data_IF_277688680907
#
_entry.id   IF_277688680907
#
_cell.length_a   1.000
_cell.length_b   1.000
_cell.length_c   1.000
_cell.angle_alpha   90.00
_cell.angle_beta   90.00
_cell.angle_gamma   90.00
#
_symmetry.space_group_name_H-M   'P 1'
#
loop_
_entity.id
_entity.type
_entity.pdbx_description
1 polymer ?
2 non-polymer ?
3 non-polymer ?
4 water ?
#
# COMPACT_ATOMS: atom_id res chain seq x y z
N UNK A 1 -4.57 8.10 -6.58
CA UNK A 1 -5.21 7.50 -7.80
C UNK A 1 -4.25 6.51 -8.43
N UNK A 2 -4.76 5.62 -9.27
CA UNK A 2 -3.88 4.64 -9.91
C UNK A 2 -3.90 4.68 -11.43
N UNK A 3 -2.75 4.37 -12.05
CA UNK A 3 -2.65 4.35 -13.51
C UNK A 3 -3.61 3.25 -14.01
N UNK A 4 -4.08 3.36 -15.25
CA UNK A 4 -5.01 2.38 -15.81
C UNK A 4 -4.52 0.94 -15.97
N UNK A 5 -3.21 0.75 -16.12
CA UNK A 5 -2.65 -0.59 -16.31
C UNK A 5 -2.66 -1.47 -15.07
N UNK A 6 -2.96 -0.88 -13.91
CA UNK A 6 -2.99 -1.62 -12.65
C UNK A 6 -4.39 -1.93 -12.15
N UNK A 7 -4.55 -3.12 -11.59
CA UNK A 7 -5.81 -3.50 -10.97
C UNK A 7 -5.59 -2.91 -9.56
N UNK A 8 -6.61 -2.88 -8.71
CA UNK A 8 -6.40 -2.33 -7.37
C UNK A 8 -5.39 -3.15 -6.57
N UNK A 9 -5.43 -4.47 -6.72
CA UNK A 9 -4.50 -5.35 -6.02
C UNK A 9 -3.07 -5.09 -6.46
N UNK A 10 -2.88 -4.88 -7.76
CA UNK A 10 -1.55 -4.62 -8.30
C UNK A 10 -1.03 -3.26 -7.83
N UNK A 11 -1.93 -2.29 -7.70
CA UNK A 11 -1.55 -0.96 -7.25
C UNK A 11 -1.19 -1.00 -5.77
N UNK A 12 -1.97 -1.76 -5.00
CA UNK A 12 -1.71 -1.92 -3.57
C UNK A 12 -0.31 -2.51 -3.39
N UNK A 13 -0.01 -3.53 -4.18
CA UNK A 13 1.29 -4.19 -4.14
C UNK A 13 2.42 -3.22 -4.51
N UNK A 14 2.20 -2.43 -5.55
CA UNK A 14 3.18 -1.46 -6.02
C UNK A 14 3.45 -0.38 -4.96
N UNK A 15 2.39 0.07 -4.30
CA UNK A 15 2.51 1.12 -3.30
C UNK A 15 2.89 0.69 -1.89
N UNK A 16 2.42 -0.49 -1.47
CA UNK A 16 2.65 -0.91 -0.10
C UNK A 16 3.40 -2.21 0.18
N UNK A 17 3.82 -2.91 -0.87
CA UNK A 17 4.54 -4.16 -0.66
C UNK A 17 5.91 -4.18 -1.35
N UNK A 18 5.94 -3.83 -2.63
CA UNK A 18 7.21 -3.84 -3.35
C UNK A 18 8.02 -2.58 -3.22
N UNK A 19 8.74 -2.43 -2.11
CA UNK A 19 9.58 -1.26 -1.93
C UNK A 19 10.82 -1.60 -2.75
N UNK A 20 10.97 -0.97 -3.92
CA UNK A 20 12.09 -1.28 -4.80
C UNK A 20 13.47 -0.93 -4.28
N UNK A 21 13.52 -0.17 -3.19
CA UNK A 21 14.77 0.25 -2.56
C UNK A 21 14.47 0.47 -1.09
N UNK A 22 15.45 0.21 -0.23
CA UNK A 22 15.24 0.41 1.19
C UNK A 22 15.25 1.90 1.53
N UNK A 23 15.52 2.73 0.53
CA UNK A 23 15.55 4.19 0.70
C UNK A 23 14.25 4.76 0.17
N UNK A 24 13.55 5.54 0.99
CA UNK A 24 12.28 6.12 0.57
C UNK A 24 12.36 7.00 -0.68
N UNK A 25 13.38 7.85 -0.75
CA UNK A 25 13.53 8.73 -1.91
C UNK A 25 13.53 7.93 -3.21
N UNK A 26 14.23 6.80 -3.22
CA UNK A 26 14.30 5.95 -4.40
C UNK A 26 13.01 5.16 -4.62
N UNK A 27 12.50 4.54 -3.55
CA UNK A 27 11.28 3.75 -3.62
C UNK A 27 10.09 4.58 -4.08
N UNK A 28 9.98 5.80 -3.55
CA UNK A 28 8.87 6.68 -3.90
C UNK A 28 8.87 7.16 -5.35
N UNK A 29 10.00 7.04 -6.04
CA UNK A 29 10.04 7.48 -7.44
C UNK A 29 9.11 6.62 -8.29
N UNK A 30 9.00 5.35 -7.94
CA UNK A 30 8.12 4.44 -8.66
C UNK A 30 6.67 4.90 -8.53
N UNK A 31 6.22 5.11 -7.30
CA UNK A 31 4.86 5.54 -7.04
C UNK A 31 4.57 6.92 -7.65
N UNK A 32 5.49 7.86 -7.43
CA UNK A 32 5.34 9.22 -7.94
C UNK A 32 5.36 9.32 -9.46
N UNK A 33 6.17 8.49 -10.11
CA UNK A 33 6.24 8.51 -11.57
C UNK A 33 4.96 7.94 -12.18
N UNK A 34 4.32 7.02 -11.46
CA UNK A 34 3.08 6.43 -11.94
C UNK A 34 1.89 7.38 -11.68
N UNK A 35 1.89 8.05 -10.53
CA UNK A 35 0.81 8.97 -10.17
C UNK A 35 0.96 10.38 -10.71
N UNK A 36 2.14 10.69 -11.24
CA UNK A 36 2.42 12.01 -11.80
C UNK A 36 2.32 13.13 -10.77
N UNK A 37 2.97 12.92 -9.63
CA UNK A 37 3.01 13.87 -8.53
C UNK A 37 3.76 13.20 -7.38
N UNK A 38 4.29 14.00 -6.46
CA UNK A 38 5.01 13.44 -5.33
C UNK A 38 4.06 13.24 -4.16
N UNK A 39 3.66 11.99 -3.94
CA UNK A 39 2.76 11.65 -2.85
C UNK A 39 3.36 12.13 -1.52
N UNK A 40 2.54 12.78 -0.70
CA UNK A 40 2.98 13.33 0.57
C UNK A 40 3.54 12.30 1.56
N UNK A 41 2.86 11.16 1.69
CA UNK A 41 3.32 10.10 2.57
C UNK A 41 2.83 8.75 2.09
N UNK A 42 3.61 7.72 2.38
CA UNK A 42 3.26 6.38 1.94
C UNK A 42 3.93 5.33 2.83
N UNK A 43 3.19 4.28 3.17
CA UNK A 43 3.72 3.22 4.01
C UNK A 43 4.02 1.96 3.22
N UNK A 44 5.20 1.42 3.44
CA UNK A 44 5.61 0.18 2.81
C UNK A 44 5.61 -0.87 3.92
N UNK A 45 4.80 -1.91 3.76
CA UNK A 45 4.75 -2.99 4.75
C UNK A 45 5.82 -4.02 4.39
N UNK A 46 6.73 -4.31 5.32
CA UNK A 46 7.77 -5.29 5.04
C UNK A 46 7.25 -6.69 5.35
N UNK A 47 6.38 -7.17 4.47
CA UNK A 47 5.77 -8.48 4.59
C UNK A 47 5.52 -8.94 3.16
N UNK A 48 5.07 -10.18 2.99
CA UNK A 48 4.82 -10.70 1.66
C UNK A 48 3.38 -10.49 1.19
N UNK A 49 3.17 -10.58 -0.12
CA UNK A 49 1.84 -10.41 -0.68
C UNK A 49 0.95 -11.55 -0.19
N UNK A 50 1.50 -12.76 -0.14
CA UNK A 50 0.75 -13.92 0.33
C UNK A 50 0.29 -13.70 1.78
N UNK A 51 1.14 -13.05 2.58
CA UNK A 51 0.80 -12.77 3.98
C UNK A 51 -0.39 -11.81 4.07
N UNK A 52 -0.41 -10.79 3.21
CA UNK A 52 -1.50 -9.82 3.21
C UNK A 52 -2.79 -10.49 2.73
N UNK A 53 -2.68 -11.35 1.72
CA UNK A 53 -3.84 -12.06 1.20
C UNK A 53 -4.46 -12.90 2.33
N UNK A 54 -3.62 -13.53 3.15
CA UNK A 54 -4.14 -14.32 4.26
C UNK A 54 -4.81 -13.44 5.31
N UNK A 55 -4.33 -12.21 5.47
CA UNK A 55 -4.92 -11.27 6.42
C UNK A 55 -6.35 -10.96 5.94
N UNK A 56 -6.57 -11.02 4.63
CA UNK A 56 -7.88 -10.77 4.06
C UNK A 56 -8.84 -11.86 4.54
N UNK A 57 -8.28 -12.97 5.01
CA UNK A 57 -9.09 -14.07 5.50
C UNK A 57 -9.46 -13.92 6.96
N UNK A 58 -8.90 -12.93 7.64
CA UNK A 58 -9.22 -12.70 9.04
C UNK A 58 -10.61 -12.05 9.12
N UNK A 59 -11.24 -12.08 10.30
CA UNK A 59 -12.58 -11.50 10.47
C UNK A 59 -12.75 -10.09 9.91
N UNK A 60 -13.90 -9.84 9.29
CA UNK A 60 -14.18 -8.52 8.75
C UNK A 60 -14.40 -7.56 9.90
N UNK A 61 -14.05 -6.30 9.68
CA UNK A 61 -14.24 -5.27 10.69
C UNK A 61 -14.48 -3.97 9.93
N UNK A 62 -15.03 -2.99 10.62
CA UNK A 62 -15.29 -1.71 10.00
C UNK A 62 -13.95 -1.01 9.73
N UNK A 63 -13.85 -0.34 8.59
CA UNK A 63 -12.62 0.37 8.23
C UNK A 63 -12.47 1.67 9.00
N UNK A 64 -11.36 1.83 9.74
CA UNK A 64 -11.15 3.06 10.51
C UNK A 64 -11.32 4.34 9.67
N UNK A 65 -10.92 4.30 8.41
CA UNK A 65 -11.04 5.47 7.53
C UNK A 65 -12.45 5.68 6.99
N UNK A 66 -13.22 4.61 6.84
CA UNK A 66 -14.59 4.75 6.34
C UNK A 66 -15.58 3.96 7.18
N UNK A 67 -16.28 4.68 8.05
CA UNK A 67 -17.27 4.12 8.94
C UNK A 67 -18.37 3.33 8.20
N UNK A 68 -18.42 3.44 6.88
CA UNK A 68 -19.44 2.73 6.11
C UNK A 68 -18.95 1.47 5.40
N UNK A 69 -17.66 1.18 5.50
CA UNK A 69 -17.11 -0.01 4.85
C UNK A 69 -16.81 -1.13 5.84
N UNK A 70 -17.20 -2.35 5.47
CA UNK A 70 -17.01 -3.51 6.32
C UNK A 70 -16.10 -4.53 5.66
N UNK A 71 -15.27 -4.09 4.71
CA UNK A 71 -14.37 -5.02 4.04
C UNK A 71 -12.94 -4.93 4.55
N UNK A 72 -12.76 -4.44 5.77
CA UNK A 72 -11.43 -4.33 6.35
C UNK A 72 -11.07 -5.52 7.24
N UNK A 73 -9.76 -5.75 7.37
CA UNK A 73 -9.24 -6.87 8.15
C UNK A 73 -7.99 -6.45 8.91
N UNK A 74 -7.89 -6.89 10.16
CA UNK A 74 -6.76 -6.56 11.02
C UNK A 74 -5.66 -7.62 10.86
N UNK A 75 -4.41 -7.17 10.73
CA UNK A 75 -3.27 -8.08 10.54
C UNK A 75 -3.06 -9.14 11.62
N UNK A 76 -3.59 -8.90 12.81
CA UNK A 76 -3.43 -9.88 13.88
C UNK A 76 -2.12 -9.68 14.61
N UNK A 77 -1.02 -9.70 13.87
CA UNK A 77 0.29 -9.49 14.49
C UNK A 77 0.97 -8.29 13.83
N UNK A 78 2.04 -7.81 14.46
CA UNK A 78 2.79 -6.67 13.96
C UNK A 78 3.77 -7.09 12.87
N UNK A 79 4.14 -6.13 12.03
CA UNK A 79 5.11 -6.38 10.96
C UNK A 79 6.04 -5.17 10.86
N UNK A 80 7.26 -5.38 10.35
CA UNK A 80 8.19 -4.25 10.22
C UNK A 80 7.65 -3.43 9.06
N UNK A 81 7.81 -2.11 9.12
CA UNK A 81 7.34 -1.28 8.04
C UNK A 81 8.20 -0.03 7.94
N UNK A 82 8.07 0.68 6.83
CA UNK A 82 8.81 1.90 6.63
C UNK A 82 7.81 2.92 6.12
N UNK A 83 7.69 4.03 6.85
CA UNK A 83 6.77 5.08 6.45
C UNK A 83 7.60 6.17 5.78
N UNK A 84 7.18 6.57 4.58
CA UNK A 84 7.88 7.60 3.83
C UNK A 84 7.16 8.95 3.91
N UNK A 85 7.91 10.00 4.24
CA UNK A 85 7.36 11.35 4.37
C UNK A 85 8.10 12.30 3.43
N UNK A 86 7.34 13.03 2.62
CA UNK A 86 7.92 13.97 1.67
C UNK A 86 8.59 15.13 2.42
N UNK A 87 9.85 15.40 2.11
CA UNK A 87 10.59 16.49 2.75
C UNK A 87 10.98 17.57 1.75
N UNK A 88 11.05 17.20 0.47
CA UNK A 88 11.42 18.11 -0.62
C UNK A 88 10.45 17.94 -1.79
N UNK A 89 9.42 18.80 -1.87
CA UNK A 89 8.33 18.89 -2.85
C UNK A 89 8.61 18.93 -4.36
N UNK A 90 9.71 19.54 -4.78
CA UNK A 90 10.04 19.63 -6.21
C UNK A 90 8.79 19.64 -7.12
N UNK A 91 8.11 20.80 -7.22
CA UNK A 91 6.90 20.98 -8.04
C UNK A 91 6.96 20.23 -9.37
N UNK A 92 7.80 20.70 -10.28
CA UNK A 92 7.97 20.04 -11.57
C UNK A 92 9.17 19.11 -11.41
N UNK A 93 9.30 18.14 -12.29
CA UNK A 93 10.40 17.19 -12.19
C UNK A 93 10.24 16.48 -10.85
N UNK A 94 9.20 15.66 -10.76
CA UNK A 94 8.91 14.93 -9.54
C UNK A 94 10.00 13.94 -9.14
N UNK A 95 10.97 13.72 -10.03
CA UNK A 95 12.05 12.79 -9.73
C UNK A 95 13.10 13.41 -8.81
N UNK A 96 12.87 14.68 -8.46
CA UNK A 96 13.78 15.40 -7.57
C UNK A 96 13.24 15.46 -6.15
N UNK A 97 12.05 14.90 -5.95
CA UNK A 97 11.45 14.88 -4.62
C UNK A 97 12.27 13.96 -3.73
N UNK A 98 12.42 14.37 -2.47
CA UNK A 98 13.17 13.58 -1.51
C UNK A 98 12.25 13.24 -0.35
N UNK A 99 12.53 12.12 0.32
CA UNK A 99 11.71 11.68 1.43
C UNK A 99 12.53 11.28 2.65
N UNK A 100 11.86 11.24 3.79
CA UNK A 100 12.47 10.81 5.04
C UNK A 100 11.90 9.40 5.21
N UNK A 101 12.56 8.55 5.99
CA UNK A 101 12.03 7.22 6.22
C UNK A 101 11.96 6.94 7.70
N UNK A 102 10.85 6.35 8.12
CA UNK A 102 10.63 6.03 9.52
C UNK A 102 10.34 4.54 9.69
N UNK A 103 11.29 3.79 10.27
CA UNK A 103 11.12 2.34 10.48
C UNK A 103 10.26 2.09 11.71
N UNK A 104 9.42 1.05 11.66
CA UNK A 104 8.56 0.73 12.79
C UNK A 104 7.92 -0.64 12.64
N UNK A 105 7.43 -1.18 13.74
CA UNK A 105 6.75 -2.47 13.75
C UNK A 105 5.35 -2.16 14.23
N UNK A 106 4.37 -2.33 13.35
CA UNK A 106 3.00 -2.02 13.70
C UNK A 106 1.99 -2.98 13.09
N UNK A 107 0.77 -2.93 13.60
CA UNK A 107 -0.32 -3.75 13.07
C UNK A 107 -0.85 -2.93 11.91
N UNK A 108 -1.55 -3.57 10.99
CA UNK A 108 -2.13 -2.83 9.88
C UNK A 108 -3.53 -3.36 9.61
N UNK A 109 -4.34 -2.51 8.99
CA UNK A 109 -5.70 -2.86 8.63
C UNK A 109 -5.82 -2.65 7.12
N UNK A 110 -6.18 -3.71 6.41
CA UNK A 110 -6.33 -3.64 4.96
C UNK A 110 -7.76 -3.93 4.51
N UNK A 111 -8.17 -3.26 3.44
CA UNK A 111 -9.48 -3.48 2.86
C UNK A 111 -9.21 -4.44 1.71
N UNK A 112 -10.04 -5.47 1.59
CA UNK A 112 -9.88 -6.46 0.54
C UNK A 112 -11.19 -6.59 -0.24
N UNK A 113 -11.08 -7.01 -1.49
CA UNK A 113 -12.24 -7.21 -2.37
C UNK A 113 -11.97 -8.42 -3.26
N UNK A 114 -12.96 -8.79 -4.06
CA UNK A 114 -12.76 -9.89 -4.98
C UNK A 114 -11.82 -9.38 -6.07
N UNK A 115 -11.02 -10.27 -6.63
CA UNK A 115 -10.05 -9.89 -7.65
C UNK A 115 -10.69 -9.30 -8.90
N UNK A 116 -9.88 -8.57 -9.66
CA UNK A 116 -10.32 -7.99 -10.92
C UNK A 116 -10.55 -9.21 -11.81
N UNK A 117 -11.80 -9.41 -12.21
CA UNK A 117 -12.16 -10.56 -13.02
C UNK A 117 -11.31 -10.78 -14.27
N UNK A 118 -11.01 -9.70 -14.98
CA UNK A 118 -10.23 -9.79 -16.22
C UNK A 118 -8.72 -9.71 -16.10
N UNK A 119 -8.21 -8.94 -15.15
CA UNK A 119 -6.76 -8.76 -15.04
C UNK A 119 -5.97 -9.38 -13.89
N UNK A 120 -6.64 -9.72 -12.79
CA UNK A 120 -5.91 -10.32 -11.67
C UNK A 120 -5.79 -11.82 -11.84
N UNK A 121 -4.61 -12.38 -11.51
CA UNK A 121 -4.49 -13.82 -11.67
C UNK A 121 -5.52 -14.55 -10.79
N UNK A 122 -6.09 -15.64 -11.31
CA UNK A 122 -7.09 -16.45 -10.60
C UNK A 122 -6.56 -17.10 -9.32
N UNK A 123 -5.24 -17.12 -9.17
CA UNK A 123 -4.61 -17.70 -7.99
C UNK A 123 -5.18 -17.13 -6.69
N UNK A 124 -5.46 -15.83 -6.68
CA UNK A 124 -5.98 -15.16 -5.49
C UNK A 124 -7.38 -14.57 -5.71
N UNK A 125 -8.43 -15.33 -5.35
CA UNK A 125 -9.80 -14.83 -5.52
C UNK A 125 -10.07 -13.56 -4.72
N UNK A 126 -9.41 -13.45 -3.56
CA UNK A 126 -9.57 -12.28 -2.69
C UNK A 126 -8.22 -11.58 -2.53
N UNK A 127 -8.21 -10.28 -2.76
CA UNK A 127 -6.97 -9.51 -2.69
C UNK A 127 -7.07 -8.19 -1.95
N UNK A 128 -5.94 -7.72 -1.37
CA UNK A 128 -5.96 -6.44 -0.66
C UNK A 128 -6.04 -5.34 -1.72
N UNK A 129 -6.84 -4.32 -1.48
CA UNK A 129 -6.99 -3.25 -2.46
C UNK A 129 -6.73 -1.87 -1.86
N UNK A 130 -6.54 -1.81 -0.55
CA UNK A 130 -6.32 -0.53 0.10
C UNK A 130 -5.78 -0.72 1.52
N UNK A 131 -4.81 0.11 1.89
CA UNK A 131 -4.22 0.09 3.23
C UNK A 131 -5.00 1.15 4.00
N UNK A 132 -5.85 0.70 4.92
CA UNK A 132 -6.68 1.63 5.67
C UNK A 132 -6.01 2.27 6.87
N UNK A 133 -5.11 1.55 7.53
CA UNK A 133 -4.45 2.11 8.70
C UNK A 133 -3.37 1.24 9.31
N UNK A 134 -2.42 1.88 9.99
CA UNK A 134 -1.35 1.16 10.67
C UNK A 134 -1.45 1.56 12.14
N UNK A 135 -1.25 0.59 13.02
CA UNK A 135 -1.36 0.84 14.45
C UNK A 135 -0.10 0.43 15.19
X LIG B 1 1.66 -10.32 8.05
X LIG B 1 2.56 -11.22 8.35
X LIG B 1 1.61 -9.58 7.01
X LIG B 1 0.56 -10.19 9.11
X LIG C 1 -4.43 9.50 -0.54
X LIG C 1 -4.81 8.22 -1.31
X LIG C 1 -6.28 8.10 -1.38
X LIG C 1 -4.34 8.32 -2.69
X LIG C 1 -4.19 7.05 -0.55
X LIG C 1 -3.45 5.71 -0.83
X LIG C 1 -2.11 5.78 -0.28
X LIG C 1 -3.39 5.56 -2.31
X LIG C 1 -3.88 4.45 -0.16
X LIG C 1 -4.24 3.14 -0.73
X LIG C 1 -3.21 2.55 -1.58
X LIG C 1 -4.58 2.18 0.34
X LIG C 1 -5.66 3.49 -1.50
X LIG C 1 -6.32 2.62 -2.52
X LIG C 1 -7.61 3.31 -2.98
X LIG C 1 -8.74 2.50 -2.68
X LIG C 1 -8.00 4.68 -2.37
X LIG C 1 -7.26 5.74 -2.96
X LIG C 1 -9.55 4.69 -2.54
X LIG C 1 -9.95 5.31 -3.78
X LIG C 1 -9.97 3.21 -2.43
X LIG C 1 -10.60 2.83 -1.07
X LIG C 1 -10.71 3.52 0.11
X LIG C 1 -11.34 2.77 1.02
X LIG C 1 -11.63 1.62 0.42
X LIG C 1 -12.32 0.45 0.94
X LIG C 1 -12.81 0.30 2.18
X LIG C 1 -12.49 -0.64 0.04
X LIG C 1 -12.04 -0.64 -1.27
X LIG C 1 -11.39 0.49 -1.73
X LIG C 1 -11.18 1.62 -0.93
#
# INVERSE_FOLDING_TARGET
>A
MKPPQFTWAQWFETQHINMTSQQCTNAMQVINNYQRRCKNQNTFLLTTFANVVNVCGNPNMTCPSNKTRKNCHHSGSQVPLIHCNLTTPSPQNISNCRYAQTPANMFYIVACDNRDQRRDPPQYPVVPVHLDRII
>B hetero
1 ACY C O OXT CH3
>C hetero
1 B4P O3A PB O1B O2B O3B PG O1G O2G O3G PD O1D O2D O5F C5F C4F O4F C3F O3F C2F O2F C1F N9B C8B N7B C5B C6B N6B N1B C2B N3B C4B
#
